data_IF_506690732565
#
_entry.id   IF_506690732565
#
_cell.length_a   1.000
_cell.length_b   1.000
_cell.length_c   1.000
_cell.angle_alpha   90.00
_cell.angle_beta   90.00
_cell.angle_gamma   90.00
#
_symmetry.space_group_name_H-M   'P 1'
#
loop_
_entity.id
_entity.type
_entity.pdbx_description
1 polymer ?
#
# COMPACT_ATOMS: atom_id res chain seq x y z
N UNK A 1 12.18 50.04 -11.70
CA UNK A 1 10.77 49.25 -11.44
C UNK A 1 11.85 48.08 -12.13
N UNK A 2 11.85 47.05 -11.01
CA UNK A 2 12.27 45.49 -11.62
C UNK A 2 11.00 44.52 -11.54
N UNK A 3 10.73 43.96 -12.53
CA UNK A 3 9.89 43.56 -12.79
C UNK A 3 10.32 41.79 -12.31
N UNK A 4 8.80 41.36 -11.72
CA UNK A 4 8.60 40.32 -10.62
C UNK A 4 9.20 39.18 -11.25
N UNK A 5 9.78 38.16 -10.19
CA UNK A 5 9.91 36.86 -9.71
C UNK A 5 9.02 36.00 -10.55
N UNK A 6 9.38 34.81 -11.13
CA UNK A 6 9.21 33.79 -11.82
C UNK A 6 8.72 32.53 -10.47
N UNK A 7 7.92 32.63 -9.42
CA UNK A 7 7.23 31.87 -8.61
C UNK A 7 7.43 30.30 -9.91
N UNK A 8 8.45 29.66 -10.10
CA UNK A 8 8.12 28.70 -9.85
C UNK A 8 7.64 27.59 -9.14
N UNK A 9 6.68 27.18 -9.48
CA UNK A 9 6.00 26.57 -8.27
C UNK A 9 6.44 24.73 -8.87
N UNK A 10 7.11 24.64 -8.16
CA UNK A 10 7.59 23.06 -8.24
C UNK A 10 6.62 22.13 -8.03
N UNK A 11 5.65 21.80 -8.95
CA UNK A 11 4.97 20.48 -9.03
C UNK A 11 6.60 19.46 -9.21
N UNK A 12 6.60 18.50 -7.72
CA UNK A 12 7.00 17.48 -7.73
C UNK A 12 6.04 16.58 -8.24
N UNK A 13 6.24 16.14 -9.51
CA UNK A 13 5.43 14.90 -10.05
C UNK A 13 6.54 13.91 -9.74
N UNK A 14 5.93 13.26 -8.78
CA UNK A 14 6.50 11.73 -8.42
C UNK A 14 6.19 11.17 -9.36
N UNK A 15 7.02 10.81 -10.62
CA UNK A 15 7.03 9.92 -11.05
C UNK A 15 6.56 8.44 -10.90
N UNK A 16 5.63 7.89 -10.60
CA UNK A 16 5.11 6.72 -10.57
C UNK A 16 5.30 5.81 -11.98
N UNK A 17 6.35 5.53 -12.10
CA UNK A 17 6.53 4.84 -13.37
C UNK A 17 5.47 3.55 -13.02
N UNK A 18 4.88 3.28 -13.32
CA UNK A 18 3.77 2.05 -13.50
C UNK A 18 4.29 1.48 -14.63
N UNK A 19 5.25 1.05 -14.50
CA UNK A 19 5.95 -0.07 -15.59
C UNK A 19 4.72 -1.31 -15.20
N UNK A 20 3.74 -1.09 -16.39
CA UNK A 20 2.39 -1.91 -16.61
C UNK A 20 3.43 -3.72 -17.00
N UNK A 21 4.57 -4.14 -15.74
CA UNK A 21 4.19 -5.36 -16.06
C UNK A 21 3.10 -5.95 -15.20
N UNK A 22 2.83 -7.09 -15.56
CA UNK A 22 1.51 -7.84 -14.74
C UNK A 22 2.03 -7.85 -13.30
N UNK A 23 1.72 -7.60 -11.90
CA UNK A 23 1.86 -7.30 -10.72
C UNK A 23 1.62 -8.56 -10.48
N UNK A 24 2.67 -9.75 -9.92
CA UNK A 24 2.08 -10.95 -9.60
C UNK A 24 0.84 -11.01 -8.26
N UNK A 25 -0.17 -11.50 -8.57
CA UNK A 25 -0.98 -11.97 -7.65
C UNK A 25 -1.10 -13.21 -6.84
N UNK A 26 -0.80 -13.13 -5.61
CA UNK A 26 -0.51 -14.69 -4.81
C UNK A 26 -1.59 -14.15 -4.12
N UNK A 27 -2.49 -15.48 -4.35
CA UNK A 27 -3.46 -15.58 -3.54
C UNK A 27 -3.10 -17.10 -2.65
N UNK A 28 -3.88 -17.09 -1.42
CA UNK A 28 -4.41 -18.22 -0.43
C UNK A 28 -5.18 -19.49 -0.86
N UNK A 29 -5.60 -20.21 0.12
CA UNK A 29 -6.95 -21.36 -0.38
C UNK A 29 -8.19 -21.21 -0.24
N UNK A 30 -8.25 -19.96 0.19
CA UNK A 30 -9.50 -19.32 0.86
C UNK A 30 -10.04 -18.15 -0.05
N UNK A 31 -8.75 -17.37 -1.17
CA UNK A 31 -8.99 -16.86 -1.99
C UNK A 31 -8.29 -15.24 -1.72
N UNK A 32 -8.01 -14.88 -0.68
CA UNK A 32 -7.55 -14.02 -0.56
C UNK A 32 -5.75 -13.66 -0.97
N UNK A 33 -6.02 -12.06 -1.42
CA UNK A 33 -4.85 -11.79 -1.84
C UNK A 33 -3.39 -11.99 -0.99
N UNK A 34 -2.72 -12.07 -0.93
CA UNK A 34 -1.48 -12.39 0.22
C UNK A 34 -0.32 -11.58 -0.41
N UNK A 35 0.08 -11.75 -1.64
CA UNK A 35 0.87 -10.64 -2.29
C UNK A 35 0.38 -10.09 -3.71
N UNK A 36 0.72 -8.87 -3.92
CA UNK A 36 0.84 -8.36 -5.19
C UNK A 36 1.79 -7.27 -5.66
N UNK A 37 2.74 -8.21 -5.81
CA UNK A 37 4.44 -7.64 -5.63
C UNK A 37 5.10 -7.03 -5.08
N UNK A 38 4.12 -5.30 -4.70
CA UNK A 38 4.68 -4.76 -3.88
C UNK A 38 4.18 -4.85 -2.47
N UNK A 39 3.09 -4.89 -2.10
CA UNK A 39 2.90 -5.21 -0.82
C UNK A 39 2.68 -6.98 -0.03
N UNK A 40 2.55 -7.28 0.85
CA UNK A 40 2.69 -8.75 1.50
C UNK A 40 0.85 -8.32 2.38
N UNK A 41 0.13 -8.88 2.52
CA UNK A 41 -1.07 -9.08 2.96
C UNK A 41 -1.03 -10.26 4.41
N UNK A 42 -1.95 -9.90 5.36
CA UNK A 42 -2.49 -11.25 6.54
C UNK A 42 -3.26 -11.10 6.74
N UNK A 43 -4.02 -12.24 7.08
CA UNK A 43 -5.35 -12.38 7.41
C UNK A 43 -5.25 -13.24 8.36
N UNK A 44 -6.71 -12.88 9.38
CA UNK A 44 -6.83 -14.12 10.17
C UNK A 44 -7.55 -15.33 10.26
N UNK A 45 -7.55 -15.99 11.39
CA UNK A 45 -8.42 -17.04 11.14
C UNK A 45 -10.40 -16.99 10.66
N UNK A 46 -10.33 -15.77 10.43
CA UNK A 46 -11.94 -15.05 10.49
C UNK A 46 -11.58 -14.58 9.06
N UNK A 47 -10.91 -14.48 8.36
CA UNK A 47 -10.76 -14.26 6.92
C UNK A 47 -10.97 -12.91 6.99
N UNK A 48 -10.18 -12.02 8.18
CA UNK A 48 -10.38 -10.36 8.13
C UNK A 48 -8.84 -10.25 7.51
N UNK A 49 -8.58 -9.17 6.72
CA UNK A 49 -6.90 -8.79 6.81
C UNK A 49 -6.13 -7.96 8.05
N UNK A 50 -5.90 -8.00 8.94
CA UNK A 50 -4.95 -7.63 9.76
C UNK A 50 -3.60 -7.32 9.75
N UNK A 51 -3.06 -7.38 8.39
CA UNK A 51 -1.77 -6.21 8.10
C UNK A 51 -1.74 -6.54 6.57
N UNK A 52 -1.07 -5.10 6.40
CA UNK A 52 -0.29 -4.70 4.87
C UNK A 52 0.76 -4.18 5.68
N UNK A 53 2.00 -5.29 4.96
CA UNK A 53 3.34 -4.38 4.74
C UNK A 53 4.09 -4.27 3.22
N UNK A 54 4.91 -3.59 3.01
CA UNK A 54 5.37 -3.19 1.73
C UNK A 54 6.99 -4.64 1.89
N UNK A 55 6.43 -5.19 0.60
CA UNK A 55 7.27 -6.20 0.12
C UNK A 55 8.81 -5.17 -0.13
N UNK A 56 10.32 -5.83 0.30
CA UNK A 56 10.96 -5.42 -0.31
C UNK A 56 11.90 -4.29 1.25
N UNK A 57 12.90 -3.97 0.72
CA UNK A 57 13.59 -3.05 1.33
C UNK A 57 13.71 -1.45 1.07
N UNK A 58 13.36 -1.41 0.16
CA UNK A 58 12.49 0.00 -0.63
C UNK A 58 11.92 1.60 0.51
N UNK A 59 10.97 0.99 0.87
CA UNK A 59 10.07 1.22 2.11
C UNK A 59 9.80 0.39 2.86
N UNK A 60 9.81 0.57 4.43
CA UNK A 60 9.59 -0.22 5.37
C UNK A 60 8.23 -0.06 5.93
N UNK A 61 7.28 0.01 4.97
CA UNK A 61 5.84 0.61 5.70
C UNK A 61 5.11 -0.34 5.89
N UNK A 62 4.26 -0.16 7.23
CA UNK A 62 3.52 -1.71 7.77
C UNK A 62 2.01 -1.15 8.27
N UNK A 63 1.43 -1.46 8.14
CA UNK A 63 -0.10 -0.88 8.73
C UNK A 63 -0.55 -2.37 9.34
N UNK A 64 -1.20 -2.12 10.67
CA UNK A 64 -1.53 -3.23 11.42
C UNK A 64 -3.83 -2.95 11.44
N UNK A 65 -4.25 -3.72 11.72
CA UNK A 65 -5.48 -3.88 11.96
C UNK A 65 -5.62 -4.98 12.89
N UNK A 66 -6.76 -4.03 14.09
CA UNK A 66 -7.58 -5.19 14.89
C UNK A 66 -9.09 -5.08 15.00
N UNK A 67 -9.64 -6.20 14.93
CA UNK A 67 -11.25 -5.67 15.28
C UNK A 67 -11.67 -6.44 16.27
N UNK A 68 -13.09 -6.03 16.76
CA UNK A 68 -13.52 -6.47 18.06
C UNK A 68 -14.14 -7.56 17.54
N UNK A 69 -15.22 -8.05 18.88
CA UNK A 69 -15.88 -9.12 18.35
C UNK A 69 -16.73 -9.30 17.33
N UNK A 70 -17.32 -8.35 17.28
CA UNK A 70 -18.59 -8.18 16.38
C UNK A 70 -17.88 -7.85 14.36
N UNK A 71 -16.54 -8.41 14.68
CA UNK A 71 -15.84 -7.45 13.45
C UNK A 71 -15.82 -6.40 12.99
N UNK A 72 -15.98 -5.27 13.98
CA UNK A 72 -15.55 -4.19 13.55
C UNK A 72 -14.55 -3.71 13.65
N UNK A 73 -13.25 -3.04 12.85
CA UNK A 73 -12.17 -2.49 12.91
C UNK A 73 -12.22 -1.12 13.89
N UNK A 74 -11.18 -1.42 14.69
CA UNK A 74 -10.95 -0.42 16.46
C UNK A 74 -9.76 0.42 16.08
N UNK A 75 -8.63 -0.53 15.22
CA UNK A 75 -7.35 0.28 15.29
C UNK A 75 -6.61 -0.36 14.22
#
# INVERSE_FOLDING_TARGET
MPLDRPDRLQGEVRSAVVVQTPELLVHDLDGNLVRDGRWVYSWDAENRLVRVMSWGNLDRRRVDWTYDALGRRVR
#
